data_IF_938583176237
#
_entry.id   IF_938583176237
#
_cell.length_a   1.000
_cell.length_b   1.000
_cell.length_c   1.000
_cell.angle_alpha   90.00
_cell.angle_beta   90.00
_cell.angle_gamma   90.00
#
_symmetry.space_group_name_H-M   'P 1'
#
loop_
_entity.id
_entity.type
_entity.pdbx_description
1 polymer ?
#
# COMPACT_ATOMS: atom_id res chain seq x y z
N UNK A 1 -13.68 -5.20 21.11
CA UNK A 1 -13.27 -3.74 21.63
C UNK A 1 -13.80 -4.17 23.12
N UNK A 2 -14.58 -3.32 23.28
CA UNK A 2 -15.14 -3.64 24.80
C UNK A 2 -15.54 -4.42 25.45
N UNK A 3 -15.84 -5.69 24.74
CA UNK A 3 -15.66 -7.03 26.01
C UNK A 3 -14.18 -8.16 25.64
N UNK A 4 -13.23 -6.84 24.95
CA UNK A 4 -12.13 -7.81 25.01
C UNK A 4 -11.58 -8.96 24.38
N UNK A 5 -12.39 -8.90 23.30
CA UNK A 5 -12.15 -9.71 21.93
C UNK A 5 -11.50 -9.56 21.12
N UNK A 6 -11.36 -8.45 21.13
CA UNK A 6 -10.55 -7.60 19.52
C UNK A 6 -9.88 -6.84 20.60
N UNK A 7 -8.21 -6.25 19.97
CA UNK A 7 -7.65 -5.02 20.41
C UNK A 7 -8.25 -3.70 19.51
N UNK A 8 -8.20 -3.70 18.21
CA UNK A 8 -8.43 -3.18 16.89
C UNK A 8 -9.34 -3.31 16.43
N UNK A 9 -9.92 -2.22 16.04
CA UNK A 9 -11.01 -1.92 14.53
C UNK A 9 -10.41 -1.44 13.42
N UNK A 10 -10.94 -2.34 11.84
CA UNK A 10 -10.27 -1.91 10.89
C UNK A 10 -11.58 -1.68 9.57
N UNK A 11 -11.66 -1.18 8.95
CA UNK A 11 -12.72 -1.55 7.89
C UNK A 11 -11.83 -1.56 6.33
N UNK A 12 -12.58 -1.62 5.43
CA UNK A 12 -12.52 -2.00 3.79
C UNK A 12 -13.10 -1.29 3.22
N UNK A 13 -12.34 -0.66 1.96
CA UNK A 13 -12.87 -0.04 1.05
C UNK A 13 -13.70 1.39 1.18
N UNK A 14 -13.13 1.71 2.40
CA UNK A 14 -14.17 2.64 2.64
C UNK A 14 -13.13 4.29 1.98
N UNK A 15 -14.11 4.97 1.33
CA UNK A 15 -13.88 6.13 1.09
C UNK A 15 -13.60 7.64 2.05
N UNK A 16 -13.34 8.35 1.95
CA UNK A 16 -13.18 9.42 2.76
C UNK A 16 -14.38 10.05 3.38
N UNK A 17 -15.41 9.92 3.11
CA UNK A 17 -16.66 10.45 3.51
C UNK A 17 -17.04 9.17 4.38
N UNK A 18 -16.97 7.72 4.26
CA UNK A 18 -17.30 6.50 4.74
C UNK A 18 -16.71 6.39 6.22
N UNK A 19 -15.13 6.84 5.99
CA UNK A 19 -14.24 6.52 6.91
C UNK A 19 -14.69 8.07 7.89
N UNK A 20 -14.55 9.14 7.83
CA UNK A 20 -14.91 10.20 8.61
C UNK A 20 -16.26 9.73 9.07
N UNK A 21 -17.56 9.05 8.69
CA UNK A 21 -18.63 8.55 9.42
C UNK A 21 -18.32 7.76 10.28
N UNK A 22 -17.45 6.38 10.00
CA UNK A 22 -17.42 5.57 10.42
C UNK A 22 -16.68 5.87 11.95
N UNK A 23 -15.47 6.91 12.14
CA UNK A 23 -14.94 7.53 12.96
C UNK A 23 -15.84 8.33 14.12
N UNK A 24 -16.83 9.37 13.83
CA UNK A 24 -17.56 9.93 14.28
C UNK A 24 -18.28 8.43 14.91
N UNK A 25 -18.86 7.82 14.49
CA UNK A 25 -20.10 6.75 15.28
C UNK A 25 -19.06 5.52 15.87
N UNK A 26 -17.90 5.28 15.75
CA UNK A 26 -17.55 4.24 16.49
C UNK A 26 -16.77 4.75 17.76
N UNK A 27 -17.18 4.26 18.61
CA UNK A 27 -16.61 4.47 20.44
C UNK A 27 -14.89 4.44 20.47
N UNK A 28 -14.42 2.80 19.43
CA UNK A 28 -13.08 2.36 19.23
C UNK A 28 -12.58 3.36 18.21
N UNK A 29 -11.14 3.88 17.92
CA UNK A 29 -10.40 4.37 17.34
C UNK A 29 -9.97 3.35 16.22
N UNK A 30 -10.72 3.85 14.39
CA UNK A 30 -10.44 3.10 13.70
C UNK A 30 -9.02 2.86 13.62
N UNK A 31 -8.37 1.77 13.49
CA UNK A 31 -7.08 1.51 13.41
C UNK A 31 -6.12 1.60 11.44
N UNK A 32 -7.21 0.80 11.05
CA UNK A 32 -6.94 0.68 9.76
C UNK A 32 -7.67 1.03 8.60
N UNK A 33 -7.50 1.11 7.44
CA UNK A 33 -8.61 1.21 6.25
C UNK A 33 -7.49 0.11 4.92
N UNK A 34 -8.28 -1.20 4.80
CA UNK A 34 -7.50 -1.74 4.24
C UNK A 34 -8.38 -1.48 2.59
N UNK A 35 -7.57 -0.72 1.81
CA UNK A 35 -8.16 -0.21 0.53
C UNK A 35 -6.99 -1.13 -0.87
N UNK A 36 -7.27 -1.24 -2.34
CA UNK A 36 -6.53 -0.85 -3.23
C UNK A 36 -5.52 -0.48 -3.87
N UNK A 37 -3.99 -0.59 -3.57
CA UNK A 37 -3.41 0.64 -3.62
C UNK A 37 -1.93 0.08 -4.52
N UNK A 38 -1.21 0.63 -5.68
CA UNK A 38 -0.49 -0.26 -6.34
C UNK A 38 0.44 0.93 -7.57
N UNK A 39 1.08 1.16 -7.79
CA UNK A 39 1.36 1.63 -9.17
C UNK A 39 0.71 2.12 -10.18
N UNK A 40 -0.09 1.12 -10.68
CA UNK A 40 -1.20 1.49 -11.54
C UNK A 40 -2.93 1.85 -11.23
N UNK A 41 -3.00 1.63 -9.90
CA UNK A 41 -4.37 1.97 -9.04
C UNK A 41 -3.95 2.78 -7.80
N UNK A 42 -3.95 4.13 -8.15
CA UNK A 42 -3.87 4.92 -6.93
C UNK A 42 -4.88 5.74 -6.26
N UNK A 43 -6.55 5.61 -6.71
CA UNK A 43 -7.70 5.98 -6.59
C UNK A 43 -7.76 6.43 -4.99
N UNK A 44 -7.51 5.60 -4.31
CA UNK A 44 -7.75 6.39 -2.79
C UNK A 44 -6.32 7.07 -2.47
N UNK A 45 -5.49 7.38 -3.16
CA UNK A 45 -4.45 7.98 -2.69
C UNK A 45 -5.67 10.13 -3.34
N UNK A 46 -5.53 9.72 -4.43
CA UNK A 46 -5.76 10.94 -5.40
C UNK A 46 -7.05 11.48 -4.93
N UNK A 47 -8.16 10.84 -4.36
CA UNK A 47 -9.40 11.15 -3.44
C UNK A 47 -9.14 11.44 -2.46
N UNK A 48 -7.93 11.91 -2.06
CA UNK A 48 -7.81 12.11 -0.21
C UNK A 48 -7.71 11.55 0.58
N UNK A 49 -8.15 10.25 0.52
CA UNK A 49 -7.78 8.80 2.00
C UNK A 49 -7.08 8.46 2.08
N UNK A 50 -5.50 8.39 1.03
CA UNK A 50 -4.06 8.21 2.25
C UNK A 50 -3.65 9.37 2.84
N UNK A 51 -3.94 10.86 2.48
CA UNK A 51 -3.85 12.07 3.16
C UNK A 51 -4.73 11.83 4.31
N UNK A 52 -5.55 11.69 4.38
CA UNK A 52 -6.67 11.57 5.62
C UNK A 52 -6.56 10.63 6.51
N UNK A 53 -5.84 8.94 6.11
CA UNK A 53 -5.37 7.98 7.42
C UNK A 53 -4.29 8.70 7.73
N UNK A 54 -3.37 9.19 6.74
CA UNK A 54 -1.86 10.05 7.67
C UNK A 54 -1.98 10.83 8.55
N UNK A 55 -2.75 11.84 8.64
CA UNK A 55 -3.14 12.94 9.43
C UNK A 55 -3.85 12.57 10.68
N UNK A 56 -4.78 11.76 10.69
CA UNK A 56 -5.74 10.78 11.38
C UNK A 56 -5.20 9.14 12.11
N UNK A 57 -3.29 9.24 12.15
CA UNK A 57 -3.20 8.05 12.86
C UNK A 57 -3.95 6.60 12.31
N UNK A 58 -4.62 6.75 10.86
CA UNK A 58 -4.82 5.29 10.78
C UNK A 58 -4.15 4.81 10.02
N UNK A 59 -3.99 3.20 9.87
CA UNK A 59 -2.94 3.02 9.47
C UNK A 59 -3.95 2.79 7.68
N UNK A 60 -3.21 2.55 6.47
CA UNK A 60 -3.55 2.43 5.29
C UNK A 60 -2.89 0.94 4.64
N UNK A 61 -3.68 -0.18 4.66
CA UNK A 61 -3.54 -1.47 4.34
C UNK A 61 -3.58 -1.80 2.75
N UNK A 62 -2.49 -1.39 2.06
CA UNK A 62 -2.64 -1.80 0.53
C UNK A 62 -2.82 -3.20 0.27
N UNK A 63 -3.83 -3.34 -0.88
CA UNK A 63 -4.05 -4.85 -0.82
C UNK A 63 -4.07 -4.97 -2.77
N UNK A 64 -3.59 -5.88 -3.37
CA UNK A 64 -3.45 -6.09 -4.54
C UNK A 64 -2.14 -5.38 -4.89
N UNK A 65 -1.20 -5.08 -4.20
CA UNK A 65 0.21 -4.12 -4.21
C UNK A 65 0.50 -4.34 -5.67
N UNK A 66 0.66 -5.57 -6.29
CA UNK A 66 1.73 -6.09 -7.55
C UNK A 66 0.31 -5.98 -8.93
N UNK A 67 -1.10 -5.89 -8.57
CA UNK A 67 -1.74 -5.82 -9.61
C UNK A 67 -2.05 -6.84 -10.62
N UNK A 68 -1.97 -8.04 -9.64
CA UNK A 68 -1.94 -9.52 -9.96
C UNK A 68 -0.86 -9.52 -11.28
N UNK A 69 -0.27 -9.19 -11.21
CA UNK A 69 1.24 -9.45 -12.07
C UNK A 69 0.80 -8.47 -13.45
N UNK A 70 -0.25 -8.01 -13.71
CA UNK A 70 -0.18 -6.81 -14.74
C UNK A 70 0.73 -5.61 -15.14
N UNK A 71 1.70 -5.91 -14.14
CA UNK A 71 2.92 -4.74 -14.02
C UNK A 71 4.00 -4.70 -15.30
N UNK A 72 4.17 -6.04 -15.79
CA UNK A 72 5.01 -6.51 -17.00
C UNK A 72 5.12 -5.52 -18.02
N UNK A 73 3.94 -4.80 -18.28
CA UNK A 73 4.89 -3.62 -19.61
C UNK A 73 4.89 -2.16 -18.95
N UNK A 74 5.37 -1.96 -18.13
CA UNK A 74 5.27 -0.70 -17.15
C UNK A 74 7.26 -0.78 -17.33
N UNK A 75 8.05 0.16 -18.46
CA UNK A 75 8.80 0.73 -18.48
C UNK A 75 9.46 1.28 -17.42
N UNK A 76 9.02 2.33 -17.05
CA UNK A 76 9.82 2.71 -15.34
C UNK A 76 9.80 1.72 -14.51
N UNK A 77 9.28 0.83 -14.16
CA UNK A 77 9.25 -0.24 -13.23
C UNK A 77 10.68 -0.95 -13.61
N UNK A 78 10.66 -1.59 -15.28
CA UNK A 78 11.57 -2.18 -15.86
C UNK A 78 13.08 -1.77 -15.56
N UNK A 79 12.90 -0.15 -15.63
CA UNK A 79 14.19 0.73 -15.89
C UNK A 79 14.76 0.47 -14.51
N UNK A 80 13.94 0.79 -13.23
CA UNK A 80 14.30 1.10 -11.86
C UNK A 80 14.95 -0.50 -11.32
N UNK A 81 14.17 -1.46 -11.81
CA UNK A 81 14.58 -2.93 -11.39
C UNK A 81 15.89 -3.03 -12.20
N UNK A 82 16.01 -2.81 -13.07
CA UNK A 82 17.22 -3.33 -13.36
C UNK A 82 18.36 -2.23 -12.82
N UNK A 83 18.11 -0.85 -12.31
CA UNK A 83 19.50 -0.32 -11.84
C UNK A 83 19.54 -0.87 -10.30
N UNK A 84 18.66 -1.54 -9.26
CA UNK A 84 18.49 -1.79 -8.52
C UNK A 84 18.66 -3.69 -8.26
N UNK A 85 19.20 -4.09 -9.37
CA UNK A 85 19.06 -5.70 -9.97
C UNK A 85 17.88 -5.93 -8.87
N UNK A 86 17.04 -5.92 -9.46
CA UNK A 86 15.77 -6.36 -8.20
C UNK A 86 14.46 -6.90 -9.53
N UNK A 87 13.50 -7.46 -9.14
CA UNK A 87 12.50 -7.91 -9.86
C UNK A 87 11.10 -6.32 -9.85
N UNK A 88 10.59 -6.49 -10.94
CA UNK A 88 9.53 -5.19 -10.85
C UNK A 88 8.69 -5.34 -10.08
N UNK A 89 8.12 -6.56 -9.35
CA UNK A 89 7.65 -6.75 -8.30
C UNK A 89 8.00 -6.24 -7.39
N UNK A 90 9.03 -6.55 -6.40
CA UNK A 90 10.03 -5.71 -5.70
C UNK A 90 9.88 -4.25 -5.70
N UNK A 91 10.35 -3.54 -6.70
CA UNK A 91 10.17 -2.23 -7.06
C UNK A 91 8.91 -1.24 -6.82
N UNK A 92 7.87 -2.60 -7.31
CA UNK A 92 6.66 -2.07 -6.97
C UNK A 92 6.20 -2.13 -5.23
N UNK A 93 6.38 -2.98 -5.07
CA UNK A 93 6.13 -3.12 -3.29
C UNK A 93 7.11 -2.10 -2.80
N UNK A 94 8.19 -1.84 -2.79
CA UNK A 94 9.30 -0.71 -2.46
C UNK A 94 8.70 0.63 -2.27
N UNK A 95 8.21 1.04 -3.56
CA UNK A 95 6.86 1.83 -3.72
C UNK A 95 5.78 2.03 -3.19
N UNK A 96 5.06 1.11 -2.97
CA UNK A 96 3.80 0.99 -1.92
C UNK A 96 4.24 1.42 -0.65
N UNK A 97 5.31 0.88 -0.27
CA UNK A 97 5.58 0.92 1.51
C UNK A 97 6.15 2.27 1.69
N UNK A 98 7.12 2.50 0.24
CA UNK A 98 7.51 4.16 0.83
C UNK A 98 6.71 5.44 1.00
N UNK A 99 5.27 5.44 0.82
CA UNK A 99 4.45 6.16 1.58
C UNK A 99 4.51 5.97 3.16
N UNK A 100 4.23 7.01 4.04
CA UNK A 100 4.31 7.18 5.67
C UNK A 100 2.91 6.18 5.68
N UNK A 101 3.04 5.42 6.74
CA UNK A 101 1.90 4.85 7.13
C UNK A 101 0.86 3.75 6.36
N UNK A 102 1.75 3.58 5.73
CA UNK A 102 1.31 2.10 4.31
C UNK A 102 2.18 1.00 4.89
N UNK A 103 1.01 -0.08 4.91
CA UNK A 103 1.72 -1.64 5.15
C UNK A 103 1.28 -2.04 4.04
N UNK A 104 1.89 -3.11 3.40
CA UNK A 104 0.83 -4.18 2.23
C UNK A 104 1.16 -5.36 2.04
N UNK A 105 -0.46 -6.39 1.69
CA UNK A 105 -0.33 -7.77 2.12
C UNK A 105 -0.38 -8.32 0.89
N UNK A 106 0.80 -8.55 0.09
CA UNK A 106 1.18 -9.08 -1.38
C UNK A 106 0.89 -10.90 -0.64
N UNK A 107 0.29 -11.29 -1.73
CA UNK A 107 0.37 -12.88 -1.82
C UNK A 107 1.25 -13.65 -2.53
N UNK A 108 2.05 -14.84 -1.92
CA UNK A 108 2.31 -16.08 -3.21
C UNK A 108 2.14 -17.39 -2.71
N UNK A 109 2.03 -18.20 -3.50
CA UNK A 109 1.94 -19.25 -3.08
C UNK A 109 3.96 -20.25 -3.32
N UNK A 110 4.63 -19.66 -4.44
CA UNK A 110 5.54 -19.60 -5.00
C UNK A 110 7.05 -19.04 -3.70
N UNK A 111 8.06 -20.16 -3.21
CA UNK A 111 8.88 -19.65 -1.99
C UNK A 111 9.65 -18.41 -2.70
N UNK A 112 10.04 -18.48 -3.58
CA UNK A 112 11.08 -17.61 -4.17
C UNK A 112 9.98 -16.13 -4.07
N UNK A 113 9.21 -15.80 -4.82
CA UNK A 113 8.41 -14.66 -4.68
C UNK A 113 7.90 -14.56 -3.12
N UNK A 114 7.65 -15.42 -2.57
CA UNK A 114 7.66 -14.99 -0.51
C UNK A 114 8.91 -14.05 -0.25
N UNK A 115 9.97 -14.68 -0.77
CA UNK A 115 11.74 -14.30 -0.28
C UNK A 115 11.40 -13.06 -0.85
N UNK A 116 11.15 -13.02 -2.14
CA UNK A 116 11.16 -11.29 -2.96
C UNK A 116 10.63 -10.19 -2.50
N UNK A 117 9.00 -11.15 -2.17
CA UNK A 117 8.71 -9.50 -1.41
C UNK A 117 8.59 -9.62 -0.17
N UNK A 118 9.33 -10.29 0.63
CA UNK A 118 9.98 -9.73 1.95
C UNK A 118 10.94 -8.89 1.77
N UNK A 119 12.07 -9.50 1.15
CA UNK A 119 13.36 -8.48 0.36
C UNK A 119 13.26 -7.27 -0.24
N UNK A 120 11.93 -6.80 -0.43
CA UNK A 120 11.75 -5.73 -1.29
C UNK A 120 11.12 -4.75 0.04
N UNK A 121 11.35 -5.10 1.74
CA UNK A 121 11.46 -3.96 2.51
C UNK A 121 12.86 -3.47 3.11
N UNK A 122 13.56 -4.37 2.40
CA UNK A 122 15.36 -3.77 2.41
C UNK A 122 15.66 -2.72 1.04
N UNK A 123 14.57 -2.34 0.02
CA UNK A 123 15.07 -1.40 -0.99
C UNK A 123 14.30 0.02 -0.76
N UNK A 124 15.70 0.77 -0.97
CA UNK A 124 15.46 1.84 -0.55
C UNK A 124 15.49 2.75 -2.40
N UNK A 125 14.14 3.32 -2.30
CA UNK A 125 13.93 4.03 -3.61
C UNK A 125 14.10 5.52 -3.27
N UNK A 126 14.95 5.93 -4.36
CA UNK A 126 15.11 7.58 -4.35
C UNK A 126 13.66 8.41 -4.71
N UNK A 127 14.12 9.46 -4.26
CA UNK A 127 12.82 10.29 -4.22
C UNK A 127 12.70 10.62 -5.81
N UNK A 128 13.93 10.41 -6.76
CA UNK A 128 13.35 10.67 -8.28
C UNK A 128 12.86 9.55 -8.55
N UNK A 129 13.15 8.08 -8.61
CA UNK A 129 12.39 6.70 -8.91
C UNK A 129 10.92 7.34 -7.89
N UNK A 130 10.78 7.21 -7.11
CA UNK A 130 9.43 7.12 -6.17
C UNK A 130 8.40 8.30 -7.38
N UNK A 131 9.09 9.74 -7.40
CA UNK A 131 8.41 10.65 -8.41
C UNK A 131 8.18 10.11 -9.74
N UNK A 132 8.91 9.12 -10.31
CA UNK A 132 8.46 8.60 -11.66
C UNK A 132 7.66 7.64 -11.63
N UNK A 133 7.37 6.40 -10.99
CA UNK A 133 6.65 5.85 -10.39
C UNK A 133 5.39 6.08 -10.38
N UNK A 134 5.46 7.86 -9.41
CA UNK A 134 4.11 8.70 -9.22
C UNK A 134 3.36 8.89 -10.29
N UNK A 135 4.15 9.66 -11.38
CA UNK A 135 3.82 10.07 -12.37
C UNK A 135 3.45 9.45 -13.41
N UNK A 136 4.12 8.43 -13.81
CA UNK A 136 3.91 7.55 -14.92
C UNK A 136 2.22 6.86 -14.66
#
# INVERSE_FOLDING_TARGET
ARDGKVKHLGVSNFNLKLLKQARELSETPIFTNQVPFSVSDRSYVDNGVLEYCQQNDILFTAYSPVDEGKLSSNKTLETIAKAHNASIFQIALAWVISHPRVITIPMSFNPQHIQENFDAAELELSKSEIAQLTNG
#
